data_IF_815701557178
#
_entry.id   IF_815701557178
#
_cell.length_a   1.000
_cell.length_b   1.000
_cell.length_c   1.000
_cell.angle_alpha   90.00
_cell.angle_beta   90.00
_cell.angle_gamma   90.00
#
_symmetry.space_group_name_H-M   'P 1'
#
loop_
_entity.id
_entity.type
_entity.pdbx_description
1 polymer ?
#
# COMPACT_ATOMS: atom_id res chain seq x y z
N UNK A 1 -31.74 18.06 -43.25
CA UNK A 1 -31.03 18.58 -42.70
C UNK A 1 -29.75 18.12 -42.77
N UNK A 2 -28.67 18.95 -43.16
CA UNK A 2 -26.99 18.50 -43.84
C UNK A 2 -26.55 19.78 -43.39
N UNK A 3 -26.45 19.97 -41.85
CA UNK A 3 -25.88 21.08 -42.22
C UNK A 3 -24.84 21.68 -40.54
N UNK A 4 -23.92 21.36 -40.82
CA UNK A 4 -22.52 21.40 -40.82
C UNK A 4 -21.19 20.51 -40.63
N UNK A 5 -20.52 19.90 -41.48
CA UNK A 5 -19.35 19.73 -41.45
C UNK A 5 -18.48 20.89 -42.18
N UNK A 6 -17.31 20.90 -41.22
CA UNK A 6 -16.61 22.09 -41.67
C UNK A 6 -15.77 22.31 -42.83
N UNK A 7 -16.21 22.84 -43.93
CA UNK A 7 -15.01 22.28 -45.16
C UNK A 7 -14.08 21.81 -44.84
N UNK A 8 -13.18 22.25 -43.72
CA UNK A 8 -11.79 21.22 -43.35
C UNK A 8 -12.06 20.10 -43.05
N UNK A 9 -13.22 19.53 -42.67
CA UNK A 9 -13.57 17.99 -42.24
C UNK A 9 -13.17 17.35 -43.49
N UNK A 10 -14.15 18.06 -44.93
CA UNK A 10 -14.32 17.12 -45.66
C UNK A 10 -13.11 17.35 -46.93
N UNK A 11 -11.82 17.91 -46.38
CA UNK A 11 -10.58 18.00 -47.18
C UNK A 11 -9.73 17.03 -46.97
N UNK A 12 -9.57 16.81 -45.70
CA UNK A 12 -9.15 15.93 -44.47
C UNK A 12 -9.62 14.55 -44.80
N UNK A 13 -11.23 14.04 -45.06
CA UNK A 13 -11.69 12.79 -45.57
C UNK A 13 -10.95 12.31 -46.75
N UNK A 14 -11.60 13.44 -47.94
CA UNK A 14 -10.69 13.47 -49.45
C UNK A 14 -9.49 12.87 -49.71
N UNK A 15 -8.50 13.08 -48.71
CA UNK A 15 -7.01 13.06 -48.55
C UNK A 15 -6.87 11.50 -48.33
N UNK A 16 -7.55 10.96 -47.53
CA UNK A 16 -7.25 9.62 -46.78
C UNK A 16 -7.71 8.46 -47.89
N UNK A 17 -6.42 7.48 -48.10
CA UNK A 17 -6.71 6.51 -49.10
C UNK A 17 -7.71 5.44 -48.34
N UNK A 18 -7.89 5.01 -47.07
CA UNK A 18 -8.79 4.27 -46.92
C UNK A 18 -9.26 4.90 -45.25
N UNK A 19 -10.64 4.07 -45.67
CA UNK A 19 -11.38 4.75 -43.80
C UNK A 19 -10.92 4.83 -42.40
N UNK A 20 -9.77 3.94 -42.56
CA UNK A 20 -8.80 3.76 -41.36
C UNK A 20 -7.82 5.31 -41.29
N UNK A 21 -7.22 5.74 -42.09
CA UNK A 21 -6.77 6.75 -42.58
C UNK A 21 -7.72 8.08 -42.33
N UNK A 22 -8.41 8.09 -42.80
CA UNK A 22 -9.38 9.07 -42.04
C UNK A 22 -9.98 9.18 -40.95
N UNK A 23 -10.35 8.34 -40.48
CA UNK A 23 -10.99 7.83 -38.80
C UNK A 23 -9.85 8.36 -37.97
N UNK A 24 -8.18 8.08 -38.54
CA UNK A 24 -7.26 8.02 -37.77
C UNK A 24 -7.04 10.00 -37.87
N UNK A 25 -7.12 10.10 -38.51
CA UNK A 25 -6.34 11.76 -39.62
C UNK A 25 -7.67 12.41 -38.38
N UNK A 26 -9.23 12.39 -38.19
CA UNK A 26 -9.74 13.02 -37.48
C UNK A 26 -9.92 13.15 -35.84
N UNK A 27 -9.41 11.45 -35.47
CA UNK A 27 -8.84 11.55 -34.02
C UNK A 27 -8.01 12.30 -33.51
N UNK A 28 -6.95 12.47 -34.71
CA UNK A 28 -5.75 13.00 -34.23
C UNK A 28 -5.82 14.57 -34.74
N UNK A 29 -6.82 14.68 -35.16
CA UNK A 29 -6.89 16.64 -35.46
C UNK A 29 -8.05 17.17 -34.39
N UNK A 30 -8.85 16.28 -33.57
CA UNK A 30 -10.36 16.23 -32.63
C UNK A 30 -10.74 15.72 -31.70
N UNK A 31 -10.10 14.68 -31.68
CA UNK A 31 -10.61 13.73 -30.77
C UNK A 31 -9.10 13.40 -30.01
N UNK A 32 -8.12 13.25 -30.11
CA UNK A 32 -6.82 13.78 -29.39
C UNK A 32 -7.12 14.30 -27.79
N UNK A 33 -7.00 14.19 -26.62
CA UNK A 33 -7.33 14.84 -25.54
C UNK A 33 -6.02 15.83 -25.94
N UNK A 34 -5.87 16.77 -25.52
CA UNK A 34 -4.51 17.67 -24.83
C UNK A 34 -3.69 17.03 -24.15
N UNK A 35 -2.09 17.21 -24.18
CA UNK A 35 -1.40 17.14 -23.13
C UNK A 35 -1.54 17.26 -21.70
N UNK A 36 -1.97 18.52 -21.17
CA UNK A 36 -2.85 19.13 -19.75
C UNK A 36 -4.10 18.11 -19.37
N UNK A 37 -5.17 17.90 -20.61
CA UNK A 37 -5.77 16.45 -19.63
C UNK A 37 -5.24 15.47 -19.25
N UNK A 38 -4.50 15.09 -20.19
CA UNK A 38 -3.99 13.69 -19.59
C UNK A 38 -2.55 13.76 -18.38
N UNK A 39 -2.09 15.00 -18.50
CA UNK A 39 -0.87 15.44 -17.16
C UNK A 39 -1.44 15.63 -16.02
N UNK A 40 -2.88 16.29 -16.07
CA UNK A 40 -4.01 16.68 -15.05
C UNK A 40 -4.24 15.21 -13.98
N UNK A 41 -4.67 14.04 -14.50
CA UNK A 41 -5.32 13.32 -13.43
C UNK A 41 -3.40 12.87 -13.46
N UNK A 42 -2.40 12.23 -14.23
CA UNK A 42 -1.35 11.79 -13.78
C UNK A 42 -0.50 12.93 -12.64
N UNK A 43 -0.48 13.91 -12.67
CA UNK A 43 -0.07 14.64 -11.53
C UNK A 43 -1.21 14.06 -9.83
N UNK A 44 -2.76 14.34 -9.90
CA UNK A 44 -3.14 13.75 -9.21
C UNK A 44 -3.10 12.20 -8.80
N UNK A 45 -2.55 11.53 -9.57
CA UNK A 45 -2.46 10.51 -9.06
C UNK A 45 -0.92 9.98 -8.19
N UNK A 46 0.25 10.73 -8.72
CA UNK A 46 1.37 10.87 -8.07
C UNK A 46 1.38 11.37 -6.84
N UNK A 47 0.27 12.80 -6.57
CA UNK A 47 0.39 13.05 -4.88
C UNK A 47 -0.91 12.74 -4.36
N UNK A 48 -1.50 11.41 -5.04
CA UNK A 48 -2.92 10.94 -4.25
C UNK A 48 -2.46 10.46 -2.57
N UNK A 49 -3.16 11.43 -2.03
CA UNK A 49 -2.61 11.12 -0.11
C UNK A 49 -4.77 10.61 0.62
N UNK A 50 -4.21 9.94 1.40
CA UNK A 50 -5.72 9.66 2.43
C UNK A 50 -6.11 10.68 3.15
N UNK A 51 -5.03 11.22 3.62
CA UNK A 51 -5.16 12.07 4.74
C UNK A 51 -6.19 11.31 6.17
N UNK A 52 -6.98 12.41 6.13
CA UNK A 52 -8.09 12.72 6.93
C UNK A 52 -9.03 12.03 6.30
N UNK A 53 -9.05 11.15 5.39
CA UNK A 53 -10.42 10.85 4.48
C UNK A 53 -10.62 9.62 5.29
N UNK A 54 -11.51 8.95 5.18
CA UNK A 54 -12.19 7.50 5.24
C UNK A 54 -11.50 6.80 4.30
N UNK A 55 -11.21 5.22 4.13
CA UNK A 55 -10.51 3.94 2.57
C UNK A 55 -11.23 4.45 1.93
N UNK A 56 -12.97 4.22 2.14
CA UNK A 56 -13.66 4.68 1.11
C UNK A 56 -13.53 5.31 0.38
N UNK A 57 -13.72 7.07 0.85
CA UNK A 57 -13.98 7.99 0.37
C UNK A 57 -12.07 7.81 -0.69
N UNK A 58 -11.24 7.60 0.26
CA UNK A 58 -9.98 7.51 -0.51
C UNK A 58 -9.62 7.24 -2.16
N UNK A 59 -10.17 5.48 -1.69
CA UNK A 59 -10.78 4.71 -3.04
C UNK A 59 -11.30 5.11 -3.89
N UNK A 60 -12.76 5.99 -3.70
CA UNK A 60 -13.20 6.58 -4.61
C UNK A 60 -12.82 7.56 -5.31
N UNK A 61 -12.08 8.24 -4.66
CA UNK A 61 -11.17 9.38 -5.23
C UNK A 61 -9.90 8.04 -6.28
N UNK A 62 -9.67 7.58 -5.54
CA UNK A 62 -8.31 6.47 -6.68
C UNK A 62 -9.21 6.20 -7.95
N UNK A 63 -10.29 6.13 -7.73
CA UNK A 63 -11.01 5.25 -8.69
C UNK A 63 -11.56 6.41 -10.12
N UNK A 64 -11.62 7.11 -9.12
CA UNK A 64 -12.05 8.51 -10.56
C UNK A 64 -11.01 8.90 -11.28
N UNK A 65 -9.80 9.42 -10.70
CA UNK A 65 -8.52 9.41 -11.55
C UNK A 65 -8.52 8.51 -12.31
N UNK A 66 -8.57 6.95 -11.80
CA UNK A 66 -8.09 5.95 -12.95
C UNK A 66 -9.17 6.06 -13.78
N UNK A 67 -10.46 6.10 -13.92
CA UNK A 67 -11.55 6.13 -14.83
C UNK A 67 -10.90 6.85 -16.00
N UNK A 68 -10.78 8.47 -15.25
CA UNK A 68 -10.61 9.51 -16.12
C UNK A 68 -9.16 9.32 -17.39
N UNK A 69 -8.03 8.45 -16.62
CA UNK A 69 -6.62 7.63 -17.55
C UNK A 69 -7.32 6.92 -18.43
N UNK A 70 -8.38 5.99 -17.82
CA UNK A 70 -8.83 5.03 -18.79
C UNK A 70 -9.29 5.67 -19.95
N UNK A 71 -10.22 6.56 -19.68
CA UNK A 71 -11.10 7.24 -20.84
C UNK A 71 -10.36 7.90 -21.85
N UNK A 72 -9.08 8.67 -21.26
CA UNK A 72 -7.83 8.82 -22.19
C UNK A 72 -6.87 8.23 -22.76
N UNK A 73 -7.49 6.91 -22.48
CA UNK A 73 -6.36 5.98 -22.82
C UNK A 73 -4.86 6.40 -22.63
N UNK A 74 -4.79 6.71 -21.37
CA UNK A 74 -3.81 6.89 -20.42
C UNK A 74 -2.60 6.10 -19.53
N UNK A 75 -3.74 5.30 -19.03
CA UNK A 75 -3.39 4.46 -18.00
C UNK A 75 -2.66 3.26 -18.78
N UNK A 76 -1.77 3.40 -17.90
CA UNK A 76 0.24 2.34 -18.32
C UNK A 76 0.17 1.12 -17.85
N UNK A 77 0.23 0.87 -16.51
CA UNK A 77 -0.05 -0.36 -15.78
C UNK A 77 -1.06 -0.12 -14.46
N UNK A 78 -1.64 -1.16 -14.29
CA UNK A 78 -2.37 -1.46 -12.93
C UNK A 78 -1.69 -2.09 -11.79
N UNK A 79 -0.63 -2.38 -11.63
CA UNK A 79 0.60 -2.81 -10.60
C UNK A 79 0.99 -1.32 -10.29
N UNK A 80 1.54 -0.82 -10.89
CA UNK A 80 2.07 0.23 -10.64
C UNK A 80 0.96 1.64 -9.97
N UNK A 81 -0.08 1.17 -10.59
CA UNK A 81 -1.05 2.06 -9.78
C UNK A 81 -1.77 1.71 -8.49
N UNK A 82 -1.87 0.40 -8.10
CA UNK A 82 -1.95 -0.51 -6.82
C UNK A 82 -0.96 0.41 -5.47
N UNK A 83 0.56 0.51 -6.38
CA UNK A 83 1.97 0.62 -5.87
C UNK A 83 1.22 2.36 -5.20
N UNK A 84 0.96 2.80 -6.06
CA UNK A 84 0.53 4.53 -5.98
C UNK A 84 -0.31 4.30 -5.06
N UNK A 85 -1.10 3.81 -4.81
CA UNK A 85 -2.65 3.65 -4.05
C UNK A 85 -1.97 3.15 -2.70
N UNK A 86 -1.04 2.62 -2.78
CA UNK A 86 -0.50 2.18 -1.01
C UNK A 86 0.07 3.07 -0.71
N UNK A 87 0.91 3.58 -1.52
CA UNK A 87 2.02 4.63 -1.39
C UNK A 87 1.05 6.17 -0.52
N UNK A 88 0.21 6.75 -1.05
CA UNK A 88 -0.60 7.26 -0.55
C UNK A 88 -1.50 6.83 0.86
N UNK A 89 -1.13 6.02 0.95
CA UNK A 89 -1.66 5.61 2.89
C UNK A 89 -1.23 6.36 3.80
N UNK A 90 -1.86 6.41 4.78
CA UNK A 90 -0.81 6.63 6.11
C UNK A 90 0.11 5.55 6.44
N UNK A 91 1.41 5.62 7.15
CA UNK A 91 2.20 5.09 7.95
C UNK A 91 1.53 3.81 8.89
N UNK A 92 0.19 3.92 9.23
CA UNK A 92 -0.62 3.37 10.01
C UNK A 92 -0.81 2.15 9.03
N UNK A 93 -0.49 1.85 7.86
CA UNK A 93 -1.33 0.97 6.56
C UNK A 93 0.23 0.16 6.03
N UNK A 94 1.38 0.70 6.75
CA UNK A 94 2.60 0.02 5.94
C UNK A 94 2.43 -1.82 6.12
N UNK A 95 2.08 -2.56 6.81
CA UNK A 95 1.71 -3.43 7.29
C UNK A 95 0.64 -4.51 6.10
N UNK A 96 -0.34 -3.81 5.44
CA UNK A 96 -0.76 -4.06 4.34
C UNK A 96 -0.08 -3.94 2.72
N UNK A 97 0.27 -2.72 3.11
CA UNK A 97 1.47 -2.66 1.66
C UNK A 97 2.56 -3.68 1.46
N UNK A 98 3.01 -4.37 2.93
CA UNK A 98 4.34 -4.97 2.65
C UNK A 98 3.61 -6.53 2.26
N UNK A 99 2.33 -6.62 2.90
CA UNK A 99 1.75 -8.33 2.30
C UNK A 99 0.99 -7.91 0.93
N UNK A 100 0.55 -6.70 0.31
CA UNK A 100 0.40 -6.72 -0.62
C UNK A 100 1.50 -6.65 -1.99
N UNK A 101 2.69 -6.05 -1.48
CA UNK A 101 4.01 -5.82 -2.52
C UNK A 101 4.62 -7.64 -2.22
N UNK A 102 3.91 -8.45 -1.38
CA UNK A 102 4.85 -9.75 -1.30
C UNK A 102 3.82 -10.62 -2.44
N UNK A 103 3.09 -10.36 -2.31
CA UNK A 103 2.15 -11.31 -3.33
C UNK A 103 2.21 -11.13 -4.70
N UNK A 104 2.22 -12.60 -5.14
CA UNK A 104 2.58 -12.73 -6.70
C UNK A 104 1.75 -12.15 -7.82
N UNK A 105 0.75 -12.46 -7.34
CA UNK A 105 -0.45 -12.21 -8.57
C UNK A 105 -1.03 -10.57 -8.42
N UNK A 106 -1.34 -9.83 -9.57
CA UNK A 106 -1.83 -8.54 -9.14
C UNK A 106 -3.20 -8.75 -8.50
N UNK A 107 -3.70 -7.83 -7.36
CA UNK A 107 -4.47 -7.97 -6.38
C UNK A 107 -5.74 -6.86 -7.65
N UNK A 108 -7.10 -7.40 -7.50
CA UNK A 108 -8.03 -6.56 -8.22
C UNK A 108 -8.67 -5.43 -7.06
N UNK A 109 -8.80 -4.45 -7.92
CA UNK A 109 -9.11 -3.12 -6.99
C UNK A 109 -10.69 -3.44 -6.05
N UNK A 110 -11.44 -3.97 -6.17
CA UNK A 110 -12.30 -4.23 -5.19
C UNK A 110 -11.79 -5.56 -3.91
N UNK A 111 -10.79 -5.87 -4.41
CA UNK A 111 -10.60 -6.42 -2.94
C UNK A 111 -9.43 -6.10 -2.48
N UNK A 112 -8.67 -5.18 -3.02
CA UNK A 112 -8.02 -4.11 -2.51
C UNK A 112 -8.40 -3.35 -1.53
N UNK A 113 -9.86 -2.50 -2.06
CA UNK A 113 -10.82 -2.09 -1.17
C UNK A 113 -11.30 -2.88 0.19
N UNK A 114 -11.23 -4.01 -0.47
CA UNK A 114 -12.57 -4.51 0.97
C UNK A 114 -11.01 -5.17 2.15
N UNK A 115 -9.73 -5.29 1.16
CA UNK A 115 -8.84 -5.38 2.52
C UNK A 115 -8.03 -4.13 3.33
N UNK A 116 -8.46 -2.98 2.72
CA UNK A 116 -7.86 -1.62 3.28
C UNK A 116 -9.05 -1.55 4.08
N UNK A 117 -10.33 -1.56 3.91
CA UNK A 117 -11.66 -1.35 4.57
C UNK A 117 -11.69 -1.83 6.29
N UNK A 118 -11.27 -3.37 5.90
CA UNK A 118 -11.33 -4.38 7.06
C UNK A 118 -10.10 -3.78 7.70
N UNK A 119 -9.09 -3.44 7.51
CA UNK A 119 -7.72 -2.98 8.32
C UNK A 119 -8.36 -1.95 8.90
N UNK A 120 -8.81 -0.54 8.25
CA UNK A 120 -9.35 0.61 9.08
C UNK A 120 -10.67 0.51 10.30
N UNK A 121 -11.20 -0.83 9.84
CA UNK A 121 -12.20 -0.80 11.36
C UNK A 121 -11.42 -1.36 12.47
N UNK A 122 -10.15 -2.49 11.99
CA UNK A 122 -9.37 -2.86 12.61
C UNK A 122 -8.75 -1.82 13.63
N UNK A 123 -8.06 -1.26 13.04
CA UNK A 123 -7.22 0.10 13.38
C UNK A 123 -7.96 1.01 14.21
N UNK A 124 -9.06 1.34 14.15
CA UNK A 124 -10.35 2.19 14.31
C UNK A 124 -10.75 1.83 15.69
N UNK A 125 -10.44 0.29 16.19
CA UNK A 125 -10.78 -0.63 17.08
C UNK A 125 -10.29 -0.20 18.13
N UNK A 126 -8.27 -0.43 17.83
CA UNK A 126 -6.95 -0.37 18.07
C UNK A 126 -7.19 1.27 18.89
N UNK A 127 -7.34 2.17 18.03
CA UNK A 127 -7.31 3.46 18.95
C UNK A 127 -8.33 3.60 19.40
N UNK A 128 -9.62 3.14 19.42
CA UNK A 128 -10.78 3.78 20.63
C UNK A 128 -9.91 2.92 22.04
N UNK A 129 -9.70 1.81 22.02
CA UNK A 129 -9.16 1.20 23.05
C UNK A 129 -8.03 2.01 23.58
N UNK A 130 -7.11 2.61 22.84
CA UNK A 130 -5.77 3.60 23.52
C UNK A 130 -6.55 4.35 23.95
N UNK A 131 -7.60 5.27 23.56
CA UNK A 131 -8.31 6.80 24.11
C UNK A 131 -8.63 6.26 24.99
N UNK A 132 -9.80 4.69 25.49
CA UNK A 132 -10.55 4.12 26.68
C UNK A 132 -9.60 4.09 27.90
N UNK A 133 -7.60 3.99 27.87
CA UNK A 133 -7.35 3.72 28.95
C UNK A 133 -7.69 5.23 29.93
N UNK A 134 -7.40 4.62 31.15
CA UNK A 134 -8.05 5.77 32.05
C UNK A 134 -6.47 6.35 32.28
N UNK A 135 -6.48 7.99 31.55
CA UNK A 135 -5.59 9.09 32.26
C UNK A 135 -5.90 9.30 33.94
N UNK A 136 -5.65 7.97 34.76
CA UNK A 136 -5.66 8.90 36.02
C UNK A 136 -4.52 9.69 35.80
N UNK A 137 -4.85 10.99 37.01
CA UNK A 137 -3.49 11.89 36.80
C UNK A 137 -3.42 11.53 38.43
N UNK A 138 -2.39 9.81 38.41
CA UNK A 138 -1.45 10.24 39.88
C UNK A 138 -0.74 8.70 39.27
N UNK A 139 0.88 8.60 39.71
CA UNK A 139 1.62 7.41 39.32
C UNK A 139 2.14 7.73 38.22
N UNK A 140 2.80 8.96 37.63
CA UNK A 140 3.99 8.48 36.34
C UNK A 140 4.63 8.86 37.32
N UNK A 141 5.18 7.23 38.10
CA UNK A 141 6.28 6.51 38.27
C UNK A 141 6.48 4.66 37.63
N UNK A 142 5.45 3.87 37.18
CA UNK A 142 5.78 2.46 37.11
C UNK A 142 5.30 2.25 35.29
N UNK A 143 5.11 2.99 34.51
CA UNK A 143 5.27 2.92 33.21
C UNK A 143 6.52 2.58 32.57
N UNK A 144 7.69 2.79 33.36
CA UNK A 144 8.95 1.94 32.37
C UNK A 144 8.64 0.76 32.98
N UNK A 145 8.11 0.10 34.19
CA UNK A 145 8.22 -1.37 34.86
C UNK A 145 7.22 -2.20 33.56
N UNK A 146 6.11 -2.05 33.97
CA UNK A 146 5.48 -2.50 33.06
C UNK A 146 5.42 -2.48 31.88
N UNK A 147 6.21 -1.52 31.18
CA UNK A 147 6.70 -2.15 29.13
C UNK A 147 7.67 -2.68 29.15
N UNK A 148 8.45 -2.56 30.24
CA UNK A 148 9.96 -3.37 30.39
C UNK A 148 9.15 -5.08 30.62
N UNK A 149 8.29 -4.94 31.65
CA UNK A 149 7.60 -6.56 31.82
C UNK A 149 7.08 -7.41 30.87
N UNK A 150 6.69 -6.43 29.87
CA UNK A 150 5.50 -7.04 28.73
C UNK A 150 6.75 -7.16 27.47
N UNK A 151 8.07 -7.21 27.43
CA UNK A 151 9.09 -7.04 26.42
C UNK A 151 9.43 -8.44 27.23
N UNK A 152 9.71 -8.78 28.34
CA UNK A 152 10.09 -9.89 29.16
C UNK A 152 9.58 -11.32 28.74
N UNK A 153 8.53 -11.18 28.58
CA UNK A 153 7.09 -12.26 29.12
C UNK A 153 7.37 -13.43 27.57
N UNK A 154 7.64 -13.37 26.49
CA UNK A 154 7.93 -14.33 25.48
C UNK A 154 9.20 -15.05 24.97
N UNK A 155 10.25 -15.07 26.32
CA UNK A 155 11.03 -15.99 25.79
C UNK A 155 10.64 -17.01 27.12
N UNK A 156 10.43 -18.84 26.52
CA UNK A 156 10.15 -19.76 27.25
C UNK A 156 12.05 -20.33 27.67
N UNK A 157 12.01 -19.92 28.59
CA UNK A 157 13.29 -20.49 29.08
C UNK A 157 12.75 -21.68 29.88
N UNK A 158 13.23 -22.65 29.43
CA UNK A 158 13.11 -23.98 29.42
C UNK A 158 14.47 -23.87 30.41
N UNK A 159 14.26 -24.78 32.29
CA UNK A 159 15.08 -25.47 32.63
C UNK A 159 15.94 -26.30 32.10
N UNK A 160 17.14 -25.93 31.70
CA UNK A 160 17.95 -27.68 31.82
C UNK A 160 19.05 -27.18 32.65
N UNK A 161 19.10 -28.52 33.49
CA UNK A 161 19.93 -28.48 34.40
C UNK A 161 21.45 -28.24 34.58
N UNK A 162 22.48 -27.88 34.97
CA UNK A 162 23.19 -27.88 35.21
C UNK A 162 24.20 -29.16 36.14
N UNK A 163 25.56 -29.78 34.78
CA UNK A 163 25.96 -30.64 35.62
C UNK A 163 27.14 -30.17 37.12
N UNK A 164 26.59 -30.84 38.16
CA UNK A 164 27.34 -31.22 39.18
C UNK A 164 28.83 -31.48 39.05
N UNK A 165 30.04 -30.54 39.64
CA UNK A 165 30.63 -30.50 39.81
C UNK A 165 31.45 -31.19 41.06
N UNK A 166 31.76 -31.78 41.21
CA UNK A 166 32.54 -32.69 42.80
C UNK A 166 34.22 -31.65 42.55
N UNK A 167 34.59 -31.47 43.84
CA UNK A 167 35.77 -31.22 44.43
C UNK A 167 37.32 -31.67 44.43
N UNK A 168 38.47 -31.79 43.76
CA UNK A 168 38.99 -32.72 43.44
C UNK A 168 40.24 -33.22 45.08
N UNK A 169 39.79 -34.29 45.04
CA UNK A 169 40.73 -35.29 46.20
C UNK A 169 41.85 -35.87 45.44
N UNK A 170 42.93 -35.07 45.95
CA UNK A 170 44.21 -35.51 45.58
C UNK A 170 44.54 -36.91 45.95
N UNK A 171 44.87 -37.92 45.42
CA UNK A 171 45.54 -38.70 45.99
C UNK A 171 46.61 -39.47 44.80
N UNK A 172 47.57 -39.07 45.54
CA UNK A 172 49.27 -39.95 44.88
C UNK A 172 49.49 -40.99 44.78
N UNK A 173 49.45 -41.94 43.51
CA UNK A 173 50.09 -43.07 43.21
C UNK A 173 50.95 -43.46 42.06
N UNK A 174 51.98 -44.15 42.33
CA UNK A 174 53.22 -44.14 41.08
C UNK A 174 53.00 -45.41 40.28
N UNK A 175 52.86 -45.76 39.26
CA UNK A 175 52.98 -47.07 38.79
C UNK A 175 54.55 -47.59 38.72
N UNK A 176 54.72 -48.88 38.96
CA UNK A 176 56.29 -49.16 39.08
C UNK A 176 56.57 -49.46 37.34
N UNK A 177 57.85 -49.48 36.90
CA UNK A 177 58.38 -49.80 35.71
C UNK A 177 58.47 -51.32 36.12
N UNK A 178 58.26 -52.01 34.56
CA UNK A 178 58.93 -52.53 33.57
C UNK A 178 58.58 -53.12 32.35
#
# INVERSE_FOLDING_TARGET
IIRSISPSIISFIASAKTSHDARTALANTYAKPSRDHIMHPKGLLTNISKGTQSITEYMQHAKSIVYELVMLNALENFEDLTVKILNGLGDEFKDILSVVCAHDTPISFEELHEKLFNFEVVLNKRLRRIKDLPSHPTMQQNLTLVVINLIITEIPTTPTELPRQTPPTNRLTIPPLL
#
